data_IF_711928745341
#
_entry.id   IF_711928745341
#
_cell.length_a   1.000
_cell.length_b   1.000
_cell.length_c   1.000
_cell.angle_alpha   90.00
_cell.angle_beta   90.00
_cell.angle_gamma   90.00
#
_symmetry.space_group_name_H-M   'P 1'
#
loop_
_entity.id
_entity.type
_entity.pdbx_description
1 polymer ?
#
# COMPACT_ATOMS: atom_id res chain seq x y z
N UNK A 1 -15.94 1.97 -24.18
CA UNK A 1 -16.03 2.73 -22.85
C UNK A 1 -14.96 2.15 -22.04
N UNK A 2 -14.11 2.29 -21.85
CA UNK A 2 -12.56 1.98 -21.37
C UNK A 2 -12.98 2.08 -19.88
N UNK A 3 -12.72 0.82 -19.68
CA UNK A 3 -12.31 0.42 -17.94
C UNK A 3 -11.18 1.13 -17.30
N UNK A 4 -11.97 2.34 -16.54
CA UNK A 4 -10.89 2.67 -15.48
C UNK A 4 -11.09 2.23 -14.67
N UNK A 5 -10.07 0.40 -14.40
CA UNK A 5 -9.81 0.10 -13.28
C UNK A 5 -9.24 1.18 -12.58
N UNK A 6 -10.35 1.69 -11.48
CA UNK A 6 -9.55 2.38 -10.61
C UNK A 6 -9.17 1.59 -9.42
N UNK A 7 -7.43 0.62 -9.74
CA UNK A 7 -6.60 0.25 -8.74
C UNK A 7 -6.38 1.21 -7.77
N UNK A 8 -6.64 0.25 -7.09
CA UNK A 8 -6.06 0.38 -5.29
C UNK A 8 -4.30 0.44 -5.68
N UNK A 9 -3.47 1.48 -5.27
CA UNK A 9 -1.95 1.45 -5.58
C UNK A 9 -1.51 1.49 -4.46
N UNK A 10 0.12 -0.03 -3.84
CA UNK A 10 0.45 0.06 -2.75
C UNK A 10 2.16 0.25 -3.48
N UNK A 11 2.90 1.17 -2.81
CA UNK A 11 4.03 1.34 -3.48
C UNK A 11 5.00 1.40 -2.23
N UNK A 12 6.40 0.13 -2.40
CA UNK A 12 7.34 0.35 -1.12
C UNK A 12 8.32 0.65 -1.47
N UNK A 13 9.12 1.77 -0.85
CA UNK A 13 10.73 1.81 -1.24
C UNK A 13 11.27 1.10 0.26
N UNK A 14 12.22 0.02 -0.16
CA UNK A 14 12.89 -0.14 0.65
C UNK A 14 14.60 -0.23 0.98
N UNK A 15 14.74 -0.04 2.04
CA UNK A 15 16.75 0.32 2.38
C UNK A 15 16.87 -0.36 3.70
N UNK A 16 17.90 -0.36 4.08
CA UNK A 16 18.70 -0.94 4.95
C UNK A 16 17.61 -1.06 6.43
N UNK A 17 17.52 -0.24 6.53
CA UNK A 17 16.73 0.21 8.31
C UNK A 17 15.67 0.09 8.32
N UNK A 18 14.80 0.78 6.90
CA UNK A 18 13.76 0.98 7.04
C UNK A 18 13.01 0.79 5.84
N UNK A 19 11.51 1.41 5.80
CA UNK A 19 11.06 1.22 4.39
C UNK A 19 10.02 2.16 4.45
N UNK A 20 9.17 2.80 3.17
CA UNK A 20 8.66 3.49 3.29
C UNK A 20 7.37 2.86 2.62
N UNK A 21 5.61 3.43 2.94
CA UNK A 21 5.07 2.39 2.00
C UNK A 21 3.90 3.98 1.27
N UNK A 22 3.61 3.64 0.60
CA UNK A 22 2.30 4.86 -0.45
C UNK A 22 1.51 3.76 -0.89
N UNK A 23 0.31 4.49 0.15
CA UNK A 23 -1.09 3.54 0.03
C UNK A 23 -2.09 4.67 -0.64
N UNK A 24 -2.59 4.27 -2.04
CA UNK A 24 -3.11 5.41 -2.57
C UNK A 24 -4.74 4.48 -3.18
N UNK A 25 -5.82 4.62 -3.09
CA UNK A 25 -6.97 3.99 -2.74
C UNK A 25 -8.53 5.13 -3.16
N UNK A 26 -9.58 4.44 -3.14
CA UNK A 26 -10.79 5.39 -3.58
C UNK A 26 -11.67 4.86 -1.81
N UNK A 27 -11.57 5.97 -1.29
CA UNK A 27 -12.12 6.09 -0.19
C UNK A 27 -13.79 5.32 -0.10
N UNK A 28 -14.57 5.14 0.68
CA UNK A 28 -16.63 5.10 0.90
C UNK A 28 -16.80 5.94 0.53
N UNK A 29 -15.97 7.52 0.08
CA UNK A 29 -17.02 8.26 -0.34
C UNK A 29 -16.34 8.50 -2.12
N UNK A 30 -16.25 8.03 -2.60
CA UNK A 30 -15.67 8.03 -3.89
C UNK A 30 -14.19 8.82 -4.76
N UNK A 31 -13.92 9.20 -3.31
CA UNK A 31 -12.74 10.28 -3.38
C UNK A 31 -11.66 9.04 -3.09
N UNK A 32 -10.38 9.80 -4.13
CA UNK A 32 -8.95 9.37 -4.10
C UNK A 32 -8.67 9.31 -2.76
N UNK A 33 -7.97 8.98 -2.08
CA UNK A 33 -6.98 9.47 -0.77
C UNK A 33 -5.53 8.86 -0.82
N UNK A 34 -5.01 9.76 0.00
CA UNK A 34 -3.58 8.93 -0.33
C UNK A 34 -2.86 8.75 1.73
N UNK A 35 -2.28 7.83 1.68
CA UNK A 35 -1.43 7.34 3.00
C UNK A 35 -0.25 7.16 2.47
N UNK A 36 1.02 7.87 3.94
CA UNK A 36 2.01 7.69 3.67
C UNK A 36 2.66 7.22 5.03
N UNK A 37 3.47 5.94 5.43
CA UNK A 37 4.00 5.80 6.54
C UNK A 37 5.23 5.03 6.54
N UNK A 38 6.40 5.49 7.10
CA UNK A 38 7.45 4.83 7.20
C UNK A 38 8.01 4.10 8.61
N UNK A 39 8.92 2.55 8.30
CA UNK A 39 8.65 1.63 9.03
C UNK A 39 10.15 1.39 8.98
N UNK A 40 10.70 0.59 10.39
CA UNK A 40 11.88 0.11 10.45
C UNK A 40 12.06 -1.09 9.36
N UNK A 41 13.21 -1.80 9.04
CA UNK A 41 13.24 -3.09 8.07
C UNK A 41 13.29 -4.19 9.51
N UNK A 42 12.22 -4.82 10.54
CA UNK A 42 12.39 -5.61 11.14
C UNK A 42 10.99 -6.02 11.40
N UNK A 43 10.69 -7.08 12.54
CA UNK A 43 9.57 -7.41 12.65
C UNK A 43 8.78 -6.67 12.79
N UNK A 44 9.03 -5.85 13.82
CA UNK A 44 7.66 -5.48 14.42
C UNK A 44 7.16 -3.69 13.12
N UNK A 45 8.31 -3.50 12.55
CA UNK A 45 7.88 -2.91 11.30
C UNK A 45 6.76 -3.34 10.61
N UNK A 46 7.22 -5.01 10.49
CA UNK A 46 6.41 -5.73 9.22
C UNK A 46 5.29 -5.53 9.97
N UNK A 47 5.13 -5.75 11.16
CA UNK A 47 3.76 -5.53 12.21
C UNK A 47 2.86 -4.48 11.68
N UNK A 48 3.31 -3.43 12.23
CA UNK A 48 3.14 -2.07 11.95
C UNK A 48 2.56 -2.06 10.70
N UNK A 49 3.22 -2.98 9.13
CA UNK A 49 2.65 -2.23 7.76
C UNK A 49 1.59 -3.26 7.88
N UNK A 50 1.57 -4.36 8.72
CA UNK A 50 0.65 -5.33 8.91
C UNK A 50 -1.36 -4.69 8.90
N UNK A 51 -0.86 -4.25 10.25
CA UNK A 51 -1.58 -3.24 10.91
C UNK A 51 -2.56 -1.70 9.62
N UNK A 52 -1.65 -1.46 9.65
CA UNK A 52 -1.47 -0.13 8.78
C UNK A 52 -2.62 -0.78 7.71
N UNK A 53 -2.05 -1.42 6.96
CA UNK A 53 -2.89 -2.20 5.51
C UNK A 53 -4.47 -2.59 6.30
N UNK A 54 -4.49 -3.00 7.39
CA UNK A 54 -5.64 -3.52 7.68
C UNK A 54 -6.64 -2.25 8.33
N UNK A 55 -6.14 -1.54 9.04
CA UNK A 55 -6.84 0.19 9.71
C UNK A 55 -7.47 0.60 8.06
N UNK A 56 -6.96 0.35 6.37
CA UNK A 56 -6.95 0.88 5.40
C UNK A 56 -8.27 -0.20 4.68
N UNK A 57 -8.73 -1.27 4.99
CA UNK A 57 -9.92 -2.41 4.43
C UNK A 57 -8.75 -2.61 3.50
N UNK A 58 -7.64 -3.21 3.31
CA UNK A 58 -6.58 -3.51 2.16
C UNK A 58 -7.06 -4.90 2.94
N UNK A 59 -7.49 -6.36 2.07
CA UNK A 59 -7.97 -7.46 1.98
C UNK A 59 -6.53 -8.30 1.25
N UNK A 60 -6.18 -8.04 0.11
CA UNK A 60 -5.37 -8.66 -0.40
C UNK A 60 -4.45 -8.06 -1.08
N UNK A 61 -2.77 -8.14 -1.14
CA UNK A 61 -2.03 -7.54 -1.89
C UNK A 61 -1.68 -8.50 -2.98
N UNK A 62 -1.76 -7.94 -4.23
CA UNK A 62 -1.33 -8.79 -5.39
C UNK A 62 -0.28 -8.00 -5.70
N UNK A 63 0.84 -8.74 -6.17
CA UNK A 63 1.96 -7.90 -7.00
C UNK A 63 1.74 -8.54 -8.39
N UNK A 64 2.04 -7.72 -9.25
CA UNK A 64 1.61 -7.83 -10.40
C UNK A 64 3.61 -7.58 -10.76
N UNK A 65 3.83 -8.87 -11.05
CA UNK A 65 5.37 -8.81 -11.72
C UNK A 65 5.50 -8.78 -13.47
N UNK A 66 5.47 -7.07 -13.31
CA UNK A 66 5.65 -6.51 -14.89
C UNK A 66 7.15 -7.58 -15.40
N UNK A 67 7.11 -8.02 -16.39
CA UNK A 67 8.50 -8.81 -17.02
C UNK A 67 8.24 -7.61 -17.77
N UNK A 68 9.32 -6.96 -17.61
CA UNK A 68 10.02 -5.95 -19.01
C UNK A 68 10.11 -6.82 -19.97
#
# INVERSE_FOLDING_TARGET
MGLYMINNFLGIDVSKDRFDVFLSFISKKEKRETRKRSFKNDDLGFQGLLSFLQKHNVEEVKSCMWLL
#
